data_IF_460626706303
#
_entry.id   IF_460626706303
#
_cell.length_a   1.000
_cell.length_b   1.000
_cell.length_c   1.000
_cell.angle_alpha   90.00
_cell.angle_beta   90.00
_cell.angle_gamma   90.00
#
_symmetry.space_group_name_H-M   'P 1'
#
loop_
_entity.id
_entity.type
_entity.pdbx_description
1 polymer ?
#
# COMPACT_ATOMS: atom_id res chain seq x y z
N UNK A 1 -24.54 -2.85 -14.05
CA UNK A 1 -23.97 -3.64 -12.91
C UNK A 1 -23.08 -3.26 -11.75
N UNK A 2 -23.34 -2.93 -10.48
CA UNK A 2 -22.50 -1.65 -10.09
C UNK A 2 -21.90 -2.84 -9.10
N UNK A 3 -20.06 -2.98 -9.77
CA UNK A 3 -19.62 -3.47 -9.16
C UNK A 3 -18.90 -2.11 -8.08
N UNK A 4 -19.58 -0.95 -7.41
CA UNK A 4 -19.52 0.59 -6.69
C UNK A 4 -19.19 -0.14 -5.42
N UNK A 5 -19.50 -1.63 -5.43
CA UNK A 5 -19.41 -1.76 -3.25
C UNK A 5 -18.47 -1.89 -2.74
N UNK A 6 -17.30 -2.51 -2.85
CA UNK A 6 -16.01 -2.63 -2.83
C UNK A 6 -14.76 -2.11 -2.66
N UNK A 7 -14.99 -0.92 -3.87
CA UNK A 7 -13.69 0.48 -3.75
C UNK A 7 -13.89 1.05 -2.82
N UNK A 8 -12.90 1.68 -2.13
CA UNK A 8 -12.76 2.76 -1.06
C UNK A 8 -13.59 4.03 -1.59
N UNK A 9 -14.97 4.92 -0.77
CA UNK A 9 -15.27 6.27 -1.39
C UNK A 9 -14.17 6.73 -1.58
N UNK A 10 -14.59 7.33 -3.04
CA UNK A 10 -13.02 8.53 -3.97
C UNK A 10 -12.57 7.49 -4.85
N UNK A 11 -12.26 6.21 -4.87
CA UNK A 11 -11.44 5.61 -5.52
C UNK A 11 -12.22 4.81 -7.02
N UNK A 12 -12.29 5.55 -7.89
CA UNK A 12 -12.93 5.40 -9.21
C UNK A 12 -11.56 3.41 -9.61
N UNK A 13 -12.11 2.78 -10.12
CA UNK A 13 -10.89 1.94 -11.24
C UNK A 13 -11.40 1.52 -12.52
N UNK A 14 -11.10 1.36 -13.72
CA UNK A 14 -11.92 1.35 -14.79
C UNK A 14 -12.90 0.24 -15.47
N UNK A 15 -13.40 0.69 -15.74
CA UNK A 15 -15.21 0.41 -16.32
C UNK A 15 -15.40 -1.28 -17.28
N UNK A 16 -13.81 -1.68 -17.08
CA UNK A 16 -13.66 -3.18 -17.52
C UNK A 16 -12.79 -4.04 -16.86
N UNK A 17 -12.79 -5.84 -16.78
CA UNK A 17 -12.47 -6.52 -15.26
C UNK A 17 -10.96 -6.28 -15.84
N UNK A 18 -10.51 -6.42 -17.41
CA UNK A 18 -9.14 -5.91 -17.30
C UNK A 18 -8.56 -4.97 -16.84
N UNK A 19 -8.93 -3.45 -17.49
CA UNK A 19 -8.38 -2.29 -16.99
C UNK A 19 -8.12 -2.08 -15.38
N UNK A 20 -9.64 -2.82 -14.44
CA UNK A 20 -9.12 -2.92 -13.15
C UNK A 20 -7.95 -3.54 -12.72
N UNK A 21 -7.73 -4.73 -13.21
CA UNK A 21 -6.76 -5.68 -12.76
C UNK A 21 -5.57 -4.87 -13.49
N UNK A 22 -5.02 -4.49 -14.25
CA UNK A 22 -4.39 -3.75 -14.63
C UNK A 22 -3.87 -2.38 -13.46
N UNK A 23 -4.86 -1.84 -13.29
CA UNK A 23 -5.00 -0.83 -12.48
C UNK A 23 -4.45 -1.03 -10.94
N UNK A 24 -4.90 -2.21 -10.27
CA UNK A 24 -4.41 -2.95 -9.32
C UNK A 24 -3.40 -3.31 -9.48
N UNK A 25 -2.66 -4.07 -10.40
CA UNK A 25 -1.54 -4.27 -10.70
C UNK A 25 -0.64 -3.44 -10.31
N UNK A 26 -0.62 -1.91 -11.10
CA UNK A 26 0.25 -0.75 -11.63
C UNK A 26 0.33 -0.61 -10.24
N UNK A 27 -1.24 -0.13 -9.17
CA UNK A 27 -0.78 0.27 -7.81
C UNK A 27 -0.08 -0.63 -7.09
N UNK A 28 -0.11 -2.08 -6.86
CA UNK A 28 0.63 -3.21 -6.38
C UNK A 28 1.77 -2.61 -6.47
N UNK A 29 2.33 -2.98 -8.12
CA UNK A 29 3.65 -2.99 -8.33
C UNK A 29 4.21 -1.02 -7.31
N UNK A 30 3.57 -0.21 -7.89
CA UNK A 30 3.99 1.27 -7.43
C UNK A 30 4.57 1.02 -5.89
N UNK A 31 3.43 0.46 -4.91
CA UNK A 31 3.78 0.76 -3.43
C UNK A 31 4.99 -0.41 -3.08
N UNK A 32 4.53 -1.81 -3.73
CA UNK A 32 5.60 -2.39 -3.65
C UNK A 32 7.32 -1.79 -4.07
N UNK A 33 7.39 -1.31 -4.84
CA UNK A 33 8.99 -0.80 -5.63
C UNK A 33 8.75 0.30 -4.26
N UNK A 34 8.29 1.13 -4.52
CA UNK A 34 8.44 2.76 -3.51
C UNK A 34 8.67 2.28 -2.11
N UNK A 35 7.90 1.12 -1.91
CA UNK A 35 8.17 0.98 -0.35
C UNK A 35 9.55 0.50 0.02
N UNK A 36 10.12 -0.62 -1.31
CA UNK A 36 11.71 -1.12 -1.01
C UNK A 36 12.54 -0.21 -1.08
N UNK A 37 12.14 0.92 -1.99
CA UNK A 37 13.15 2.05 -2.47
C UNK A 37 13.56 3.20 -0.99
N UNK A 38 12.32 3.75 -0.51
CA UNK A 38 12.09 4.19 0.72
C UNK A 38 11.69 3.26 1.87
N UNK A 39 12.70 2.57 2.52
CA UNK A 39 12.48 1.64 3.72
C UNK A 39 12.43 2.72 4.95
N UNK A 40 10.97 2.95 5.41
CA UNK A 40 10.91 3.59 6.75
C UNK A 40 10.07 2.68 7.82
N UNK A 41 11.30 1.81 8.12
CA UNK A 41 11.25 1.14 9.39
C UNK A 41 12.72 0.85 9.97
N UNK A 42 12.23 0.54 11.68
CA UNK A 42 13.53 0.35 12.68
C UNK A 42 14.14 -1.00 12.28
N UNK A 43 15.58 -0.60 11.88
CA UNK A 43 16.67 -1.82 12.02
C UNK A 43 16.55 -2.47 13.32
N UNK A 44 16.45 -2.15 14.41
CA UNK A 44 16.34 -2.94 15.41
C UNK A 44 15.31 -2.33 17.01
N UNK A 45 14.85 -3.24 17.51
CA UNK A 45 13.62 -3.38 18.01
C UNK A 45 13.57 -2.00 19.12
N UNK A 46 12.39 -0.82 18.42
CA UNK A 46 12.61 0.56 19.49
C UNK A 46 11.42 0.54 19.93
N UNK A 47 11.27 1.42 20.90
CA UNK A 47 10.38 1.54 21.91
C UNK A 47 9.13 2.18 21.64
N UNK A 48 7.77 2.35 21.79
CA UNK A 48 6.49 2.33 21.43
C UNK A 48 6.63 3.99 21.02
N UNK A 49 7.22 4.87 20.97
CA UNK A 49 7.01 6.45 21.04
C UNK A 49 7.93 6.72 19.63
N UNK A 50 9.19 5.99 18.97
CA UNK A 50 9.79 5.90 17.49
C UNK A 50 8.84 4.97 16.61
N UNK A 51 8.06 3.71 17.31
CA UNK A 51 7.40 2.84 16.46
C UNK A 51 6.22 4.04 15.97
N UNK A 52 5.96 4.87 16.31
CA UNK A 52 4.61 5.53 16.03
C UNK A 52 4.74 6.65 14.85
N UNK A 53 6.51 7.33 15.54
CA UNK A 53 6.95 8.24 14.35
C UNK A 53 6.86 7.56 13.07
N UNK A 54 7.71 5.78 12.99
CA UNK A 54 7.47 5.17 11.73
C UNK A 54 6.61 5.02 11.05
N UNK A 55 5.35 4.40 11.77
CA UNK A 55 4.31 4.44 11.60
C UNK A 55 3.40 5.42 10.86
N UNK A 56 3.54 6.85 11.11
CA UNK A 56 3.05 8.16 10.54
C UNK A 56 3.78 8.06 9.87
N UNK A 57 5.11 8.23 9.58
CA UNK A 57 6.23 8.40 8.37
C UNK A 57 5.81 7.27 7.31
N UNK A 58 5.56 6.31 7.56
CA UNK A 58 5.00 4.79 6.56
C UNK A 58 3.44 5.53 6.28
N UNK A 59 2.40 6.08 6.57
CA UNK A 59 1.51 6.25 5.88
C UNK A 59 1.52 7.60 5.64
N UNK A 60 2.39 8.48 5.29
CA UNK A 60 2.53 9.45 4.62
C UNK A 60 3.38 9.18 4.05
N UNK A 61 4.15 8.00 3.47
CA UNK A 61 4.47 7.40 2.35
C UNK A 61 3.61 6.90 1.25
N UNK A 62 2.62 5.76 2.12
CA UNK A 62 1.66 5.59 1.18
C UNK A 62 0.68 6.46 0.78
N UNK A 63 0.59 7.73 1.61
CA UNK A 63 -0.65 8.63 0.52
C UNK A 63 0.27 9.32 -0.17
N UNK A 64 1.77 9.65 -0.47
CA UNK A 64 2.19 10.21 -1.29
C UNK A 64 2.30 9.34 -2.49
N UNK A 65 2.16 8.05 -2.62
CA UNK A 65 2.24 6.86 -3.65
C UNK A 65 1.02 6.81 -3.82
N UNK A 66 -0.07 6.94 -3.46
CA UNK A 66 -1.59 7.47 -3.77
C UNK A 66 -1.64 8.68 -4.58
N UNK A 67 -1.37 9.53 -3.88
CA UNK A 67 -1.62 10.53 -5.15
C UNK A 67 -0.18 10.65 -6.40
N UNK A 68 0.74 9.92 -6.48
CA UNK A 68 1.53 9.85 -7.50
C UNK A 68 0.48 8.86 -8.76
N UNK A 69 -0.05 7.49 -8.25
CA UNK A 69 -1.03 6.49 -8.58
C UNK A 69 -1.86 7.66 -9.19
N UNK A 70 -2.23 9.25 -8.58
CA UNK A 70 -3.66 9.67 -8.87
C UNK A 70 -2.77 10.41 -10.50
N UNK A 71 -2.10 10.92 -10.10
CA UNK A 71 -1.38 11.64 -10.80
C UNK A 71 -0.94 11.07 -12.56
N UNK A 72 -0.17 9.55 -11.94
CA UNK A 72 0.02 8.96 -13.18
C UNK A 72 -0.84 8.52 -13.98
N UNK A 73 -2.16 7.64 -13.49
CA UNK A 73 -3.41 7.35 -13.96
C UNK A 73 -4.07 8.54 -15.07
N UNK A 74 -3.89 9.48 -14.49
CA UNK A 74 -4.41 10.68 -15.41
C UNK A 74 -3.67 10.60 -16.77
N UNK A 75 -2.22 10.38 -16.52
CA UNK A 75 -1.69 10.56 -17.66
C UNK A 75 -1.14 9.24 -18.85
N UNK A 76 -1.31 8.29 -18.28
CA UNK A 76 -1.29 6.97 -19.04
C UNK A 76 -2.63 6.66 -19.09
N UNK A 77 -3.96 7.12 -19.23
CA UNK A 77 -4.88 6.79 -19.57
C UNK A 77 -5.43 5.35 -18.73
N UNK A 78 -4.42 5.05 -17.78
CA UNK A 78 -4.89 4.06 -17.05
C UNK A 78 -6.29 5.14 -15.77
N UNK A 79 -7.84 4.07 -15.87
CA UNK A 79 -9.02 4.69 -15.19
C UNK A 79 -8.74 4.74 -13.63
N UNK A 80 -7.86 4.59 -12.65
CA UNK A 80 -7.71 5.01 -12.07
C UNK A 80 -7.36 6.49 -11.25
N UNK A 81 -8.32 6.80 -10.47
CA UNK A 81 -8.73 8.05 -10.23
C UNK A 81 -8.64 7.97 -8.47
N UNK A 82 -8.23 8.89 -7.72
CA UNK A 82 -7.96 9.26 -6.36
C UNK A 82 -8.85 10.55 -6.20
N UNK A 83 -10.09 10.58 -5.86
CA UNK A 83 -10.82 12.27 -5.68
C UNK A 83 -10.60 12.39 -4.19
N UNK A 84 -9.74 13.43 -4.13
CA UNK A 84 -9.43 14.25 -3.17
C UNK A 84 -8.36 13.77 -2.07
N UNK A 85 -8.37 14.92 -1.18
CA UNK A 85 -6.73 14.54 -0.04
C UNK A 85 -7.16 13.40 0.82
N UNK A 86 -8.58 13.82 1.16
CA UNK A 86 -8.88 13.04 2.43
C UNK A 86 -9.02 11.38 1.55
N UNK A 87 -9.22 10.84 0.58
CA UNK A 87 -8.80 9.48 -0.27
C UNK A 87 -7.85 8.97 0.13
N UNK A 88 -6.68 9.91 -0.14
CA UNK A 88 -5.65 9.97 -0.62
C UNK A 88 -5.19 8.97 0.99
N UNK A 89 -5.07 10.01 2.04
CA UNK A 89 -4.98 9.50 2.97
C UNK A 89 -5.26 8.35 3.69
N UNK A 90 -7.00 8.43 3.28
CA UNK A 90 -7.46 7.14 3.68
C UNK A 90 -6.92 6.03 3.25
N UNK A 91 -6.51 5.93 2.02
CA UNK A 91 -5.60 4.78 0.82
C UNK A 91 -4.57 4.56 1.91
N UNK A 92 -3.90 5.74 1.76
CA UNK A 92 -2.48 5.80 2.76
C UNK A 92 -2.60 4.51 3.93
N UNK A 93 -3.56 4.89 4.53
CA UNK A 93 -3.75 4.34 5.51
C UNK A 93 -4.24 2.92 5.86
N UNK A 94 -4.75 2.31 4.97
CA UNK A 94 -5.72 1.29 4.52
C UNK A 94 -4.42 0.12 4.20
N UNK A 95 -3.46 0.64 3.14
CA UNK A 95 -2.30 0.12 2.32
C UNK A 95 -1.84 0.07 3.80
N UNK A 96 -0.77 0.54 4.71
CA UNK A 96 -0.54 0.20 5.77
C UNK A 96 -1.11 -0.93 6.65
N UNK A 97 -2.25 -0.69 6.43
CA UNK A 97 -2.91 -1.43 7.82
C UNK A 97 -2.96 -3.01 6.71
N UNK A 98 -3.45 -2.99 5.95
CA UNK A 98 -3.16 -4.27 4.84
C UNK A 98 -1.39 -4.96 4.68
N UNK A 99 -1.03 -4.20 4.36
CA UNK A 99 0.98 -4.33 4.32
C UNK A 99 1.13 -5.04 6.25
N UNK A 100 0.89 -4.74 7.23
CA UNK A 100 0.97 -5.03 8.11
C UNK A 100 0.01 -6.30 8.67
N UNK A 101 -1.28 -6.45 8.68
CA UNK A 101 -1.96 -7.39 8.79
C UNK A 101 -1.30 -8.73 7.72
N UNK A 102 -0.75 -8.58 6.66
CA UNK A 102 -0.58 -9.61 5.73
C UNK A 102 1.07 -9.82 6.00
N UNK A 103 1.76 -8.95 6.97
CA UNK A 103 3.08 -9.06 7.59
C UNK A 103 2.53 -10.61 8.98
N UNK A 104 1.59 -10.35 9.14
CA UNK A 104 1.44 -11.14 10.56
C UNK A 104 0.70 -12.41 10.44
N UNK A 105 0.25 -12.43 9.04
CA UNK A 105 -0.51 -13.89 8.11
C UNK A 105 1.10 -14.78 7.70
N UNK A 106 1.59 -13.89 7.14
CA UNK A 106 3.00 -14.68 6.41
C UNK A 106 3.61 -15.62 7.48
N UNK A 107 3.94 -16.69 7.43
CA UNK A 107 4.74 -17.45 8.26
C UNK A 107 6.38 -17.20 8.02
N UNK A 108 6.35 -16.54 9.72
CA UNK A 108 8.09 -16.25 9.79
C UNK A 108 8.83 -17.59 10.01
N UNK A 109 9.04 -18.11 8.49
CA UNK A 109 9.95 -19.39 8.43
C UNK A 109 10.54 -19.52 9.45
N UNK A 110 10.27 -20.53 10.36
CA UNK A 110 11.20 -21.61 11.16
C UNK A 110 12.46 -21.40 11.11
N UNK A 111 13.16 -20.93 12.20
CA UNK A 111 14.74 -20.77 11.92
C UNK A 111 15.08 -22.57 12.23
N UNK A 112 15.02 -23.48 11.50
CA UNK A 112 15.01 -24.81 12.18
C UNK A 112 17.10 -24.68 12.30
N UNK A 113 16.97 -23.98 13.77
CA UNK A 113 18.20 -24.25 14.54
C UNK A 113 18.64 -26.02 14.16
N UNK A 114 20.24 -25.79 13.19
CA UNK A 114 20.78 -27.04 13.02
C UNK A 114 21.65 -27.36 13.96
N UNK A 115 21.43 -28.50 14.76
CA UNK A 115 22.28 -28.86 15.87
C UNK A 115 23.58 -29.03 15.57
N UNK A 116 24.66 -28.54 16.02
CA UNK A 116 26.25 -28.54 15.79
C UNK A 116 26.52 -29.78 16.30
N UNK A 117 26.72 -31.10 15.46
CA UNK A 117 27.60 -32.09 15.81
C UNK A 117 29.09 -31.78 15.65
#
# INVERSE_FOLDING_TARGET
MCLAGGLLPGIALGASGADVAFSLAVAFGAVALITQIVYIGPSARVGAAPLAAFAAAGVLQDSLIWWLLSWLGGTLGAELRVEGFGTIVLAGLITRVSILAASLLTPSGSRQERPVD
#
